data_IF_709915100054
#
_entry.id   IF_709915100054
#
_cell.length_a   1.000
_cell.length_b   1.000
_cell.length_c   1.000
_cell.angle_alpha   90.00
_cell.angle_beta   90.00
_cell.angle_gamma   90.00
#
_symmetry.space_group_name_H-M   'P 1'
#
loop_
_entity.id
_entity.type
_entity.pdbx_description
1 polymer ?
#
# COMPACT_ATOMS: atom_id res chain seq x y z
N UNK A 1 -11.39 2.59 8.82
CA UNK A 1 -11.15 2.02 10.72
C UNK A 1 -9.98 1.98 9.84
N UNK A 2 -9.30 1.22 9.55
CA UNK A 2 -7.38 0.64 9.18
C UNK A 2 -6.85 2.57 9.29
N UNK A 3 -6.90 3.32 8.17
CA UNK A 3 -6.44 4.51 7.61
C UNK A 3 -6.36 5.63 8.89
N UNK A 4 -7.77 5.59 9.45
CA UNK A 4 -8.13 6.38 10.52
C UNK A 4 -7.68 5.93 11.48
N UNK A 5 -7.09 4.87 12.18
CA UNK A 5 -5.84 4.87 13.22
C UNK A 5 -4.98 5.67 13.45
N UNK A 6 -4.77 5.98 14.65
CA UNK A 6 -3.71 7.76 14.68
C UNK A 6 -2.37 6.91 14.78
N UNK A 7 -2.27 5.75 14.90
CA UNK A 7 -0.88 4.66 14.81
C UNK A 7 -0.31 4.69 13.15
N UNK A 8 -1.37 4.16 13.10
CA UNK A 8 -1.08 4.05 11.64
C UNK A 8 -1.17 6.10 10.71
N UNK A 9 -1.82 6.33 11.19
CA UNK A 9 -1.79 7.66 10.70
C UNK A 9 -0.11 8.45 10.84
N UNK A 10 0.28 8.32 12.14
CA UNK A 10 1.40 8.19 12.19
C UNK A 10 3.03 8.03 11.64
N UNK A 11 2.98 6.93 11.67
CA UNK A 11 3.33 6.11 10.80
C UNK A 11 3.48 6.28 9.08
N UNK A 12 2.15 6.55 8.52
CA UNK A 12 2.23 6.55 7.24
C UNK A 12 2.78 8.16 7.09
N UNK A 13 2.84 9.40 7.84
CA UNK A 13 2.69 10.64 7.75
C UNK A 13 4.63 10.91 7.77
N UNK A 14 5.01 9.47 7.27
CA UNK A 14 6.66 9.87 7.55
C UNK A 14 7.37 9.30 6.17
N UNK A 15 6.30 8.89 5.70
CA UNK A 15 6.75 8.22 4.39
C UNK A 15 5.67 9.04 2.66
N UNK A 16 6.23 8.63 1.72
CA UNK A 16 5.14 9.44 0.49
C UNK A 16 3.97 8.73 0.44
N UNK A 17 2.82 9.11 0.75
CA UNK A 17 1.68 8.49 0.43
C UNK A 17 1.46 8.63 -0.71
N UNK A 18 0.82 7.63 -2.27
CA UNK A 18 0.48 7.51 -2.88
C UNK A 18 -0.92 6.82 -3.32
N UNK A 19 -2.07 7.03 -3.76
CA UNK A 19 -2.99 6.31 -4.27
C UNK A 19 -3.61 6.91 -5.39
N UNK A 20 -3.81 5.40 -6.10
CA UNK A 20 -4.67 5.13 -7.48
C UNK A 20 -5.89 4.72 -7.17
N UNK A 21 -6.62 5.56 -8.02
CA UNK A 21 -8.07 5.54 -8.16
C UNK A 21 -8.35 4.57 -9.03
N UNK A 22 -8.21 2.95 -8.71
CA UNK A 22 -9.08 2.28 -10.07
C UNK A 22 -10.60 1.90 -10.32
N UNK A 23 -11.08 2.97 -9.75
CA UNK A 23 -12.67 2.27 -9.37
C UNK A 23 -13.05 2.58 -10.75
N UNK A 24 -12.51 3.24 -12.14
CA UNK A 24 -13.12 3.11 -13.02
C UNK A 24 -12.94 1.73 -14.03
N UNK A 25 -12.12 0.61 -13.64
CA UNK A 25 -11.50 -0.43 -14.15
C UNK A 25 -11.21 0.27 -15.51
N UNK A 26 -10.32 0.97 -15.80
CA UNK A 26 -9.94 0.70 -17.09
C UNK A 26 -8.98 0.40 -17.80
N UNK A 27 -8.48 0.57 -19.04
CA UNK A 27 -7.16 -0.44 -19.71
C UNK A 27 -5.79 -0.06 -18.51
N UNK A 28 -5.80 1.05 -18.57
CA UNK A 28 -4.67 1.76 -17.91
C UNK A 28 -4.56 1.15 -15.89
N UNK A 29 -6.06 1.22 -15.30
CA UNK A 29 -6.26 0.43 -13.95
C UNK A 29 -5.95 -0.65 -13.84
N UNK A 30 -6.08 -1.76 -15.29
CA UNK A 30 -6.32 -3.33 -15.19
C UNK A 30 -4.66 -3.65 -15.30
N UNK A 31 -3.83 -2.73 -16.45
CA UNK A 31 -2.50 -2.79 -16.78
C UNK A 31 -1.44 -2.25 -15.27
N UNK A 32 -2.41 -1.42 -14.61
CA UNK A 32 -1.68 -1.16 -13.12
C UNK A 32 -1.46 -1.77 -12.00
N UNK A 33 -2.87 -2.58 -11.96
CA UNK A 33 -3.16 -4.02 -11.13
C UNK A 33 -2.35 -5.03 -11.24
N UNK A 34 -2.39 -5.53 -12.61
CA UNK A 34 -1.50 -6.56 -13.33
C UNK A 34 0.10 -6.10 -13.23
N UNK A 35 0.60 -4.94 -13.33
CA UNK A 35 1.70 -4.83 -12.85
C UNK A 35 2.12 -4.67 -11.77
N UNK A 36 1.45 -4.68 -10.53
CA UNK A 36 1.71 -5.14 -9.65
C UNK A 36 1.30 -6.07 -8.49
N UNK A 37 0.76 -7.39 -9.60
CA UNK A 37 0.09 -8.34 -9.42
C UNK A 37 -1.14 -8.42 -8.66
N UNK A 38 -1.75 -7.43 -8.24
CA UNK A 38 -3.08 -6.92 -7.90
C UNK A 38 -4.23 -7.71 -8.55
N UNK A 39 -5.28 -8.49 -7.39
CA UNK A 39 -6.30 -8.74 -8.30
C UNK A 39 -7.59 -7.83 -8.43
N UNK A 40 -7.26 -6.79 -7.21
CA UNK A 40 -8.27 -5.93 -7.16
C UNK A 40 -8.05 -5.09 -5.81
N UNK A 41 -8.68 -3.40 -5.49
CA UNK A 41 -8.55 -3.22 -4.36
C UNK A 41 -9.39 -3.84 -3.26
N UNK A 42 -8.78 -3.42 -1.87
CA UNK A 42 -7.69 -2.57 -1.37
C UNK A 42 -6.22 -3.32 -1.75
N UNK A 43 -5.27 -3.05 -2.25
CA UNK A 43 -4.21 -3.01 -2.56
C UNK A 43 -2.89 -2.47 -2.30
N UNK A 44 -1.67 -2.64 -1.45
CA UNK A 44 -0.96 -1.68 -1.10
C UNK A 44 0.20 -2.40 -1.32
N UNK A 45 0.85 -1.47 -2.04
CA UNK A 45 2.32 -1.58 -2.51
C UNK A 45 3.31 -0.52 -1.80
N UNK A 46 4.63 -1.23 -0.87
CA UNK A 46 5.58 -0.54 -0.33
C UNK A 46 6.80 -0.53 -1.68
N UNK A 47 7.37 0.99 -1.23
CA UNK A 47 8.59 0.80 -2.35
C UNK A 47 9.65 0.92 -1.38
N UNK A 48 11.02 0.99 -1.77
CA UNK A 48 12.25 1.32 -1.51
C UNK A 48 12.59 2.84 -1.47
N UNK A 49 12.97 3.49 -0.26
CA UNK A 49 13.49 4.99 -0.82
C UNK A 49 14.82 4.82 -1.02
N UNK A 50 15.66 4.12 -1.10
CA UNK A 50 16.28 3.90 -1.25
C UNK A 50 16.98 3.09 -2.82
N UNK A 51 16.22 2.38 -3.50
CA UNK A 51 16.14 1.48 -4.65
C UNK A 51 14.49 2.27 -5.23
N UNK A 52 14.31 3.32 -5.97
CA UNK A 52 13.09 2.95 -6.63
C UNK A 52 12.59 2.16 -7.79
N UNK A 53 11.69 2.03 -7.16
CA UNK A 53 10.83 1.17 -8.04
C UNK A 53 11.21 -0.40 -7.43
N UNK A 54 11.79 -0.87 -6.15
CA UNK A 54 12.03 -2.01 -5.84
C UNK A 54 10.67 -1.94 -5.02
N UNK A 55 9.67 -2.92 -4.95
CA UNK A 55 8.51 -3.26 -4.26
C UNK A 55 9.60 -4.29 -2.91
N UNK A 56 9.19 -3.78 -1.85
CA UNK A 56 9.90 -4.24 0.24
C UNK A 56 8.68 -5.32 0.85
N UNK A 57 7.28 -4.16 0.03
CA UNK A 57 6.03 -5.31 0.86
C UNK A 57 4.97 -5.05 -0.28
N UNK A 58 3.95 -6.15 -0.23
CA UNK A 58 2.46 -6.07 -0.64
C UNK A 58 1.50 -6.77 0.39
N UNK A 59 0.41 -5.53 0.54
CA UNK A 59 -0.96 -6.03 0.80
C UNK A 59 -1.87 -6.25 0.40
N UNK A 60 -2.54 -7.52 -0.15
CA UNK A 60 -3.76 -7.54 -0.79
C UNK A 60 -4.52 -8.02 0.25
N UNK A 61 -5.83 -7.23 -0.02
CA UNK A 61 -7.04 -7.40 0.85
C UNK A 61 -6.88 -6.57 1.68
N UNK A 62 -8.10 -6.73 2.71
CA UNK A 62 -8.28 -5.92 4.00
C UNK A 62 -7.58 -6.40 5.08
N UNK A 63 -6.96 -5.40 6.06
CA UNK A 63 -6.23 -6.13 7.13
C UNK A 63 -6.89 -4.97 7.90
N UNK A 64 -7.02 -5.11 9.12
CA UNK A 64 -7.01 -4.79 10.81
C UNK A 64 -6.02 -3.34 10.59
N UNK A 65 -6.03 -2.48 12.12
CA UNK A 65 -5.04 -1.79 11.64
C UNK A 65 -3.53 -2.78 12.71
N UNK A 66 -3.93 -3.16 13.39
CA UNK A 66 -3.15 -4.13 14.04
C UNK A 66 -2.06 -4.85 12.93
N UNK A 67 -2.61 -5.83 12.05
CA UNK A 67 -2.39 -6.32 11.18
C UNK A 67 -1.28 -5.84 10.25
N UNK A 68 -2.13 -4.20 9.67
CA UNK A 68 -1.50 -3.40 9.01
C UNK A 68 0.03 -2.71 9.30
N UNK A 69 -0.41 -2.40 10.96
CA UNK A 69 0.95 -1.76 11.35
C UNK A 69 2.24 -3.12 11.28
N UNK A 70 2.09 -4.01 11.74
CA UNK A 70 3.06 -5.70 11.32
C UNK A 70 3.61 -5.47 10.44
N UNK A 71 2.90 -5.42 9.18
CA UNK A 71 2.83 -4.70 7.89
C UNK A 71 3.85 -3.63 7.41
N UNK A 72 3.28 -2.51 8.12
CA UNK A 72 4.34 -1.53 8.22
C UNK A 72 5.73 -1.59 8.94
N UNK A 73 6.07 -2.37 9.83
CA UNK A 73 7.36 -3.19 10.09
C UNK A 73 8.29 -3.79 9.28
N UNK A 74 7.28 -4.96 8.64
CA UNK A 74 8.03 -5.29 7.55
C UNK A 74 8.41 -5.05 6.44
N UNK A 75 7.48 -3.76 6.03
CA UNK A 75 8.26 -2.89 4.87
C UNK A 75 9.24 -2.04 5.65
N UNK A 76 9.66 -1.65 6.57
CA UNK A 76 10.65 -0.99 7.17
C UNK A 76 10.11 0.65 7.34
N UNK A 77 8.67 0.68 7.37
CA UNK A 77 8.38 1.79 7.14
C UNK A 77 8.76 2.16 8.87
N UNK A 78 9.28 3.63 9.37
CA UNK A 78 9.34 4.10 10.66
C UNK A 78 8.06 4.66 11.06
#
# INVERSE_FOLDING_TARGET
MTFRDPAVLQRLGKVRVLQADVTANSADDKALLKRFNLFGPPGIVFFDAAAPGRITHKVIGYQAPDVFLAALDKAAIP
#
